data_IF_972244318505
#
_entry.id   IF_972244318505
#
_cell.length_a   1.000
_cell.length_b   1.000
_cell.length_c   1.000
_cell.angle_alpha   90.00
_cell.angle_beta   90.00
_cell.angle_gamma   90.00
#
_symmetry.space_group_name_H-M   'P 1'
#
loop_
_entity.id
_entity.type
_entity.pdbx_description
1 polymer ?
#
# COMPACT_ATOMS: atom_id res chain seq x y z
N UNK A 1 -6.89 23.20 23.97
CA UNK A 1 -5.89 22.68 22.98
C UNK A 1 -5.60 21.49 23.27
N UNK A 2 -6.12 20.41 22.75
CA UNK A 2 -5.75 19.04 23.48
C UNK A 2 -4.04 19.03 22.78
N UNK A 3 -3.36 19.04 23.83
CA UNK A 3 -2.26 18.24 23.55
C UNK A 3 -2.33 16.89 22.58
N UNK A 4 -1.06 17.17 21.81
CA UNK A 4 -0.63 15.95 20.86
C UNK A 4 0.06 15.00 21.85
N UNK A 5 -0.81 14.15 22.33
CA UNK A 5 0.34 13.27 23.19
C UNK A 5 0.68 11.94 22.11
N UNK A 6 1.84 12.08 21.53
CA UNK A 6 2.72 10.54 21.11
C UNK A 6 2.47 9.48 21.92
N UNK A 7 2.04 8.81 21.03
CA UNK A 7 1.77 7.00 21.50
C UNK A 7 3.27 6.50 21.55
N UNK A 8 3.61 6.46 22.93
CA UNK A 8 5.29 5.81 22.94
C UNK A 8 5.35 4.67 22.13
N UNK A 9 4.30 3.64 21.76
CA UNK A 9 3.81 2.45 21.12
C UNK A 9 4.04 2.51 19.34
N UNK A 10 3.90 3.80 19.10
CA UNK A 10 3.98 4.49 17.75
C UNK A 10 5.21 4.69 17.44
N UNK A 11 5.95 5.15 18.48
CA UNK A 11 7.22 5.76 18.35
C UNK A 11 8.36 4.69 18.52
N UNK A 12 8.26 3.87 19.44
CA UNK A 12 8.66 2.49 19.37
C UNK A 12 8.44 1.50 17.89
N UNK A 13 7.26 1.44 17.28
CA UNK A 13 7.09 0.99 16.40
C UNK A 13 8.59 1.94 15.03
N UNK A 14 7.91 2.91 14.87
CA UNK A 14 8.88 3.52 14.14
C UNK A 14 10.42 3.70 13.91
N UNK A 15 10.94 3.53 15.28
CA UNK A 15 12.29 2.86 15.62
C UNK A 15 12.32 1.67 15.26
N UNK A 16 12.02 0.97 15.80
CA UNK A 16 12.05 -0.76 14.55
C UNK A 16 11.99 -0.75 13.99
N UNK A 17 11.00 0.14 12.71
CA UNK A 17 11.19 -0.38 11.23
C UNK A 17 12.51 0.28 10.82
N UNK A 18 13.27 1.34 11.54
CA UNK A 18 14.41 1.93 10.88
C UNK A 18 16.00 0.80 10.24
N UNK A 19 15.78 -0.34 10.94
CA UNK A 19 16.45 -1.55 10.48
C UNK A 19 16.32 -1.58 8.80
N UNK A 20 15.12 -2.50 8.96
CA UNK A 20 14.69 -2.42 7.35
C UNK A 20 14.68 -1.61 6.16
N UNK A 21 15.09 -0.05 6.70
CA UNK A 21 15.22 1.64 6.31
C UNK A 21 16.41 1.97 6.65
N UNK A 22 17.40 1.46 6.89
CA UNK A 22 18.60 1.78 6.88
C UNK A 22 19.46 1.88 6.00
N UNK A 23 19.39 0.56 4.92
CA UNK A 23 20.19 0.57 3.55
C UNK A 23 20.10 1.40 2.78
N UNK A 24 18.79 2.55 3.04
CA UNK A 24 18.32 3.35 2.52
C UNK A 24 19.48 4.82 2.44
N UNK A 25 20.20 4.99 3.57
CA UNK A 25 20.84 5.95 3.96
C UNK A 25 22.28 5.75 3.58
N UNK A 26 22.37 4.38 2.77
CA UNK A 26 24.08 4.09 1.85
C UNK A 26 24.16 5.36 1.08
N UNK A 27 25.86 5.42 1.29
CA UNK A 27 25.73 6.24 -0.44
C UNK A 27 25.63 5.83 -1.37
N UNK A 28 25.56 6.95 -2.62
CA UNK A 28 25.14 6.23 -3.85
C UNK A 28 23.44 5.86 -3.93
N UNK A 29 23.05 4.88 -4.94
CA UNK A 29 21.93 4.46 -5.14
C UNK A 29 21.99 2.90 -5.47
N UNK A 30 20.55 2.74 -5.85
CA UNK A 30 20.72 1.40 -6.06
C UNK A 30 20.41 1.33 -7.48
N UNK A 31 21.42 1.40 -8.67
CA UNK A 31 20.95 1.13 -9.78
C UNK A 31 20.77 0.21 -10.65
N UNK A 32 21.55 -1.19 -10.04
CA UNK A 32 21.26 -2.94 -10.57
C UNK A 32 19.85 -3.08 -9.70
N UNK A 33 18.90 -2.34 -9.72
CA UNK A 33 17.66 -2.81 -8.56
C UNK A 33 17.29 -2.87 -10.35
N UNK A 34 15.91 -4.01 -10.21
CA UNK A 34 15.23 -3.57 -11.51
C UNK A 34 14.62 -2.48 -11.89
N UNK A 35 14.25 -1.29 -10.88
CA UNK A 35 13.50 -0.53 -11.56
C UNK A 35 14.67 1.02 -10.92
N UNK A 36 15.39 0.58 -10.67
CA UNK A 36 16.67 1.25 -9.67
C UNK A 36 16.95 2.33 -10.69
N UNK A 37 16.65 2.66 -11.86
CA UNK A 37 16.76 3.43 -12.82
C UNK A 37 15.96 4.46 -13.38
N UNK A 38 14.50 3.56 -13.52
CA UNK A 38 13.56 4.22 -14.09
C UNK A 38 12.82 5.06 -12.39
N UNK A 39 13.18 4.67 -11.40
CA UNK A 39 12.77 4.92 -9.89
C UNK A 39 12.98 6.75 -10.06
N UNK A 40 14.59 7.01 -10.19
CA UNK A 40 15.60 8.02 -10.74
C UNK A 40 15.02 9.17 -11.62
N UNK A 41 15.36 8.65 -12.82
CA UNK A 41 14.78 8.71 -13.94
C UNK A 41 13.25 9.60 -14.56
N UNK A 42 12.36 9.19 -14.04
CA UNK A 42 11.08 9.12 -13.92
C UNK A 42 10.53 10.65 -12.79
N UNK A 43 11.30 10.67 -11.23
CA UNK A 43 10.90 11.88 -10.78
C UNK A 43 11.98 12.99 -11.34
N UNK A 44 12.95 12.87 -11.92
CA UNK A 44 13.94 13.94 -12.72
C UNK A 44 13.37 14.61 -13.93
N UNK A 45 12.21 13.65 -14.69
CA UNK A 45 11.48 14.38 -15.67
C UNK A 45 10.06 14.80 -15.09
N UNK A 46 9.93 14.14 -14.01
CA UNK A 46 8.57 14.38 -13.16
C UNK A 46 8.82 16.05 -12.78
N UNK A 47 10.22 16.27 -12.27
CA UNK A 47 10.39 17.62 -11.79
C UNK A 47 10.51 18.64 -12.63
N UNK A 48 11.18 18.28 -13.64
CA UNK A 48 11.30 18.90 -15.32
C UNK A 48 10.19 19.78 -15.87
N UNK A 49 9.55 18.83 -15.85
CA UNK A 49 7.78 19.05 -15.53
C UNK A 49 7.25 19.98 -15.15
N UNK A 50 7.37 19.70 -13.50
CA UNK A 50 6.61 20.95 -12.81
C UNK A 50 7.46 22.27 -12.71
N UNK A 51 8.90 22.09 -13.22
CA UNK A 51 9.50 23.68 -13.60
C UNK A 51 9.21 24.20 -14.48
N UNK A 52 8.91 23.50 -15.24
CA UNK A 52 8.33 24.08 -16.51
C UNK A 52 6.71 24.48 -16.50
N UNK A 53 6.07 24.23 -15.20
CA UNK A 53 4.82 24.97 -14.80
C UNK A 53 4.05 23.88 -15.21
N UNK A 54 3.69 22.64 -15.31
CA UNK A 54 2.62 21.73 -15.53
C UNK A 54 2.45 21.09 -14.53
N UNK A 55 1.72 21.79 -13.17
CA UNK A 55 1.43 21.81 -12.28
C UNK A 55 0.51 20.08 -12.52
N UNK A 56 0.12 19.44 -13.40
CA UNK A 56 0.15 18.26 -13.76
C UNK A 56 0.65 17.52 -14.44
N UNK A 57 2.18 17.00 -14.76
CA UNK A 57 2.98 16.41 -15.42
C UNK A 57 1.92 15.09 -16.29
N UNK A 58 2.07 14.93 -17.62
CA UNK A 58 1.36 14.22 -18.07
C UNK A 58 2.86 13.57 -19.56
N UNK A 59 3.71 14.80 -19.80
CA UNK A 59 4.77 14.38 -20.46
C UNK A 59 5.89 14.92 -20.25
N UNK A 60 6.51 13.19 -20.11
CA UNK A 60 8.17 13.61 -20.00
C UNK A 60 8.77 14.18 -21.03
N UNK A 61 9.31 15.34 -21.17
CA UNK A 61 10.13 16.27 -22.24
C UNK A 61 11.68 15.10 -23.03
N UNK A 62 12.29 14.70 -22.13
CA UNK A 62 13.68 14.20 -22.26
C UNK A 62 13.34 13.04 -22.71
N UNK A 63 12.38 12.19 -22.47
CA UNK A 63 12.09 11.16 -22.61
C UNK A 63 13.05 10.83 -23.95
N UNK A 64 12.86 9.39 -24.53
CA UNK A 64 13.01 9.22 -26.23
C UNK A 64 14.38 9.84 -26.77
N UNK A 65 15.50 9.83 -25.99
CA UNK A 65 16.30 10.99 -26.81
C UNK A 65 16.08 12.20 -27.41
N UNK A 66 15.00 13.08 -25.71
CA UNK A 66 14.43 13.99 -26.48
C UNK A 66 13.73 14.31 -27.55
N UNK A 67 12.61 13.03 -27.76
CA UNK A 67 11.34 13.37 -28.77
C UNK A 67 10.10 13.55 -27.51
N UNK A 68 10.43 13.15 -26.43
CA UNK A 68 9.85 12.82 -24.77
C UNK A 68 8.78 11.57 -25.20
N UNK A 69 7.94 11.85 -23.90
CA UNK A 69 7.12 10.01 -24.25
C UNK A 69 5.83 10.61 -23.11
N UNK A 70 4.33 10.31 -23.05
CA UNK A 70 3.60 10.58 -21.95
C UNK A 70 3.43 9.37 -20.60
N UNK A 71 4.77 9.72 -20.29
CA UNK A 71 4.92 8.57 -19.14
C UNK A 71 3.87 8.60 -18.19
N UNK A 72 3.80 10.06 -17.86
CA UNK A 72 2.49 10.63 -16.55
C UNK A 72 1.36 10.23 -17.16
N UNK A 73 1.04 10.06 -18.76
CA UNK A 73 -0.20 9.21 -18.30
C UNK A 73 -0.98 8.19 -18.33
N UNK A 74 0.46 7.02 -18.67
CA UNK A 74 0.25 5.78 -18.10
C UNK A 74 1.06 5.49 -16.53
N UNK A 75 1.45 6.23 -15.89
CA UNK A 75 2.05 6.16 -14.97
C UNK A 75 1.54 7.52 -14.01
N UNK A 76 0.88 6.44 -12.96
CA UNK A 76 0.13 7.26 -11.94
C UNK A 76 1.08 8.30 -10.75
N UNK A 77 0.72 9.41 -11.08
CA UNK A 77 1.70 10.13 -10.68
C UNK A 77 1.79 10.66 -8.87
N UNK A 78 1.26 10.36 -7.95
CA UNK A 78 1.07 10.52 -6.72
C UNK A 78 2.77 10.30 -5.75
N UNK A 79 3.21 8.98 -6.64
CA UNK A 79 4.40 8.74 -5.66
C UNK A 79 5.51 9.60 -6.35
N UNK A 80 5.26 9.92 -7.06
CA UNK A 80 6.35 11.40 -8.06
C UNK A 80 6.20 12.68 -7.24
N UNK A 81 4.79 12.93 -6.79
CA UNK A 81 4.45 13.95 -5.91
C UNK A 81 4.89 14.30 -4.58
N UNK A 82 5.01 13.01 -4.06
CA UNK A 82 5.50 12.34 -2.66
C UNK A 82 7.14 12.83 -2.68
N UNK A 83 7.88 12.01 -3.60
CA UNK A 83 9.52 12.46 -4.15
C UNK A 83 9.74 13.70 -4.44
N UNK A 84 9.00 14.89 -5.27
CA UNK A 84 8.66 15.72 -5.76
C UNK A 84 8.86 16.73 -4.77
N UNK A 85 8.42 16.58 -3.53
CA UNK A 85 8.31 17.49 -2.91
C UNK A 85 9.72 17.59 -1.41
N UNK A 86 10.29 16.56 -1.63
CA UNK A 86 12.28 16.57 -1.64
C UNK A 86 12.74 17.09 -2.23
N UNK A 87 12.37 17.06 -3.10
CA UNK A 87 13.29 17.69 -4.66
C UNK A 87 13.11 19.57 -4.67
N UNK A 88 11.65 19.67 -4.34
CA UNK A 88 12.05 21.29 -4.16
C UNK A 88 12.20 21.89 -3.09
N UNK A 89 12.39 20.84 -1.88
CA UNK A 89 13.19 21.12 -1.01
C UNK A 89 14.83 21.56 -1.10
N UNK A 90 15.50 21.53 -1.72
CA UNK A 90 16.81 21.41 -2.78
C UNK A 90 17.54 19.90 -2.59
N UNK A 91 16.89 18.96 -2.30
CA UNK A 91 17.43 17.34 -2.18
C UNK A 91 17.85 17.20 -3.72
N UNK A 92 18.70 15.72 -3.90
CA UNK A 92 19.01 15.29 -4.45
C UNK A 92 17.73 14.26 -5.04
N UNK A 93 17.66 14.57 -6.29
CA UNK A 93 16.71 13.45 -6.97
C UNK A 93 16.99 12.10 -6.51
N UNK A 94 17.96 11.32 -6.01
CA UNK A 94 18.05 10.20 -5.37
C UNK A 94 17.91 10.18 -4.41
N UNK A 95 18.07 10.99 -3.16
CA UNK A 95 17.78 10.93 -2.08
C UNK A 95 16.24 11.64 -1.53
N UNK A 96 15.60 12.47 -2.92
CA UNK A 96 14.11 12.40 -2.87
C UNK A 96 13.44 11.53 -3.00
N UNK A 97 14.12 10.39 -3.57
CA UNK A 97 13.27 8.99 -3.65
C UNK A 97 13.33 8.28 -3.05
N UNK A 98 14.36 7.92 -2.38
CA UNK A 98 15.01 7.27 -1.34
C UNK A 98 13.81 7.72 0.07
N UNK A 99 13.52 8.96 -0.02
CA UNK A 99 12.93 10.04 1.06
C UNK A 99 11.27 9.28 0.61
N UNK A 100 10.66 9.28 -0.28
CA UNK A 100 9.75 8.61 -0.55
C UNK A 100 9.41 7.56 -0.07
N UNK A 101 10.51 6.47 -0.38
CA UNK A 101 10.31 5.16 0.02
C UNK A 101 10.57 4.91 1.60
N UNK A 102 11.06 5.73 2.23
CA UNK A 102 11.38 6.09 3.60
C UNK A 102 9.64 6.09 4.00
N UNK A 103 8.89 7.69 3.67
CA UNK A 103 7.62 7.95 3.87
C UNK A 103 7.03 6.82 3.60
N UNK A 104 6.52 6.31 2.73
CA UNK A 104 5.71 5.41 2.45
C UNK A 104 6.14 3.91 3.01
N UNK A 105 7.11 3.31 3.94
CA UNK A 105 7.38 2.18 4.14
C UNK A 105 6.74 2.45 5.67
N UNK A 106 6.78 3.86 6.15
CA UNK A 106 6.48 3.96 7.48
C UNK A 106 5.80 4.49 7.92
N UNK A 107 4.41 5.10 6.81
CA UNK A 107 2.94 5.29 6.46
C UNK A 107 2.53 4.01 6.17
N UNK A 108 2.92 2.34 5.89
CA UNK A 108 2.31 1.67 5.68
C UNK A 108 2.24 0.81 7.22
N UNK A 109 3.28 0.80 7.92
CA UNK A 109 3.77 0.30 9.21
C UNK A 109 2.82 0.69 10.22
N UNK A 110 2.40 2.34 9.95
CA UNK A 110 1.95 3.37 10.99
C UNK A 110 0.26 2.61 10.88
N UNK A 111 -0.06 2.72 9.16
CA UNK A 111 -1.54 1.91 8.79
C UNK A 111 -1.72 1.17 9.55
N UNK A 112 -1.05 -0.06 9.62
CA UNK A 112 -1.25 -1.17 9.72
C UNK A 112 -1.48 -1.39 11.51
N UNK A 113 -0.52 -0.65 12.20
CA UNK A 113 -0.50 -0.79 13.67
C UNK A 113 -2.12 0.33 13.81
N UNK A 114 -2.64 1.58 13.18
CA UNK A 114 -3.61 2.25 13.62
C UNK A 114 -4.73 1.00 13.40
N UNK A 115 -4.91 0.27 12.38
CA UNK A 115 -6.23 -0.78 11.64
C UNK A 115 -5.95 -1.54 12.85
N UNK A 116 -4.59 -2.28 13.46
CA UNK A 116 -4.85 -3.56 14.45
C UNK A 116 -5.41 -2.60 16.08
N UNK A 117 -5.02 -1.66 16.19
CA UNK A 117 -5.28 -1.17 17.43
C UNK A 117 -6.71 -0.47 17.10
N UNK A 118 -7.27 -0.46 15.81
CA UNK A 118 -8.82 -0.72 16.09
C UNK A 118 -9.55 -1.62 16.26
N UNK A 119 -9.36 -2.72 15.01
CA UNK A 119 -10.05 -3.87 15.18
C UNK A 119 -9.59 -4.70 16.77
N UNK A 120 -8.77 -4.38 17.41
CA UNK A 120 -8.70 -5.26 18.52
C UNK A 120 -9.30 -4.32 19.70
N UNK A 121 -8.91 -3.03 19.56
CA UNK A 121 -9.22 -2.30 20.79
C UNK A 121 -11.12 -1.86 20.66
N UNK A 122 -11.42 -1.84 19.35
CA UNK A 122 -12.92 -2.21 19.50
C UNK A 122 -13.61 -3.68 20.34
N UNK A 123 -12.87 -4.71 20.25
CA UNK A 123 -13.32 -5.83 20.46
C UNK A 123 -12.84 -6.04 22.59
N UNK A 124 -11.86 -5.33 22.15
CA UNK A 124 -10.78 -5.17 23.85
C UNK A 124 -12.04 -4.54 24.69
N UNK A 125 -12.49 -3.15 23.93
CA UNK A 125 -13.59 -2.59 25.31
C UNK A 125 -14.74 -3.42 25.32
N UNK A 126 -15.08 -3.47 24.63
CA UNK A 126 -16.49 -4.76 24.34
C UNK A 126 -16.36 -6.36 25.48
N UNK A 127 -15.01 -6.78 25.69
CA UNK A 127 -15.11 -7.59 26.68
C UNK A 127 -14.82 -7.13 27.73
N UNK A 128 -13.95 -6.55 27.92
CA UNK A 128 -13.66 -5.46 29.44
C UNK A 128 -15.29 -5.02 30.11
N UNK A 129 -16.26 -3.93 29.07
CA UNK A 129 -17.42 -4.04 29.55
C UNK A 129 -18.68 -5.11 30.24
N UNK A 130 -18.29 -6.06 29.43
CA UNK A 130 -18.92 -7.69 29.31
C UNK A 130 -18.17 -7.95 30.44
N UNK A 131 -17.73 -7.50 31.32
CA UNK A 131 -17.06 -7.99 33.03
C UNK A 131 -15.76 -9.21 32.85
N UNK A 132 -15.49 -9.03 31.53
CA UNK A 132 -14.40 -9.69 31.87
C UNK A 132 -12.70 -9.29 31.97
N UNK A 133 -12.28 -9.60 33.25
CA UNK A 133 -11.07 -8.97 33.97
C UNK A 133 -10.15 -9.68 33.06
N UNK A 134 -10.23 -10.35 31.87
CA UNK A 134 -9.19 -11.65 31.42
C UNK A 134 -9.28 -10.65 29.89
N UNK A 135 -9.77 -9.57 29.63
CA UNK A 135 -9.62 -8.97 28.11
C UNK A 135 -8.21 -8.07 27.93
N UNK A 136 -7.85 -8.20 26.88
CA UNK A 136 -6.49 -7.70 25.97
C UNK A 136 -6.41 -5.86 26.52
N UNK A 137 -5.72 -5.69 28.14
CA UNK A 137 -5.29 -4.64 28.05
C UNK A 137 -4.90 -3.55 26.93
N UNK A 138 -5.12 -2.33 27.50
CA UNK A 138 -4.80 -1.68 25.92
C UNK A 138 -3.55 -1.39 25.77
N UNK A 139 -2.24 -1.86 26.42
CA UNK A 139 -1.00 -1.43 26.58
C UNK A 139 -0.33 -3.18 25.69
N UNK A 140 -1.43 -4.34 26.33
CA UNK A 140 -1.77 -5.37 25.18
C UNK A 140 -2.19 -5.18 23.64
N UNK A 141 -2.50 -4.59 23.93
CA UNK A 141 -3.37 -3.92 22.02
C UNK A 141 -2.19 -3.28 21.57
N UNK A 142 -1.76 -2.30 21.79
CA UNK A 142 -0.82 -1.61 21.41
C UNK A 142 0.80 -2.21 20.89
N UNK A 143 0.68 -3.12 22.42
CA UNK A 143 1.76 -4.09 21.66
C UNK A 143 1.69 -5.12 20.53
N UNK A 144 0.42 -5.84 20.45
CA UNK A 144 0.29 -6.71 19.52
C UNK A 144 0.03 -5.54 17.99
N UNK A 145 -0.15 -4.24 17.87
CA UNK A 145 0.20 -3.35 16.92
C UNK A 145 1.50 -3.28 16.75
N UNK A 146 2.48 -2.70 17.54
CA UNK A 146 3.56 -3.03 17.16
C UNK A 146 4.29 -4.10 16.92
N UNK A 147 3.84 -5.56 17.06
CA UNK A 147 4.35 -6.58 16.60
C UNK A 147 3.63 -6.83 14.68
N UNK A 148 2.19 -6.37 14.59
CA UNK A 148 1.57 -6.43 13.52
C UNK A 148 2.65 -4.92 12.53
N UNK A 149 2.86 -4.24 13.17
CA UNK A 149 3.30 -3.01 12.38
C UNK A 149 5.47 -3.60 11.67
N UNK A 150 6.14 -4.41 12.91
CA UNK A 150 6.94 -4.74 12.10
C UNK A 150 6.83 -6.14 11.28
N UNK A 151 5.42 -6.89 11.46
CA UNK A 151 5.94 -8.20 10.24
C UNK A 151 5.09 -7.49 8.84
N UNK A 152 4.82 -6.32 8.78
CA UNK A 152 4.07 -5.90 7.79
C UNK A 152 5.56 -5.04 7.46
N UNK A 153 6.04 -4.45 8.13
CA UNK A 153 7.54 -3.73 7.10
C UNK A 153 8.01 -4.95 7.22
N UNK A 154 8.92 -6.26 7.46
CA UNK A 154 9.56 -6.59 7.90
C UNK A 154 9.07 -7.88 6.70
N UNK A 155 7.73 -7.85 6.45
CA UNK A 155 7.65 -8.81 5.08
C UNK A 155 8.19 -9.03 4.09
N UNK A 156 8.18 -10.10 3.47
CA UNK A 156 9.63 -10.19 2.44
C UNK A 156 9.58 -9.54 1.47
N UNK A 157 8.49 -9.86 0.65
CA UNK A 157 7.77 -8.81 -0.51
C UNK A 157 7.93 -7.36 -0.45
N UNK A 158 7.57 -6.80 0.73
CA UNK A 158 8.11 -5.43 0.72
C UNK A 158 9.57 -5.15 0.42
N UNK A 159 10.60 -5.77 1.05
CA UNK A 159 11.76 -5.80 1.30
C UNK A 159 12.22 -6.17 0.00
N UNK A 160 11.89 -7.12 -0.75
CA UNK A 160 11.88 -7.41 -2.33
C UNK A 160 11.36 -6.10 -3.18
N UNK A 161 10.07 -5.67 -2.95
CA UNK A 161 9.95 -3.80 -3.53
C UNK A 161 11.18 -2.76 -3.40
N UNK A 162 11.62 -3.14 -1.88
CA UNK A 162 12.49 -1.47 -1.76
C UNK A 162 13.97 -2.33 -2.43
N UNK A 163 14.46 -3.39 -2.33
CA UNK A 163 15.73 -3.77 -2.50
C UNK A 163 16.35 -4.34 -3.68
N UNK A 164 15.35 -4.89 -4.22
CA UNK A 164 15.26 -5.55 -5.27
C UNK A 164 15.17 -5.36 -6.54
N UNK A 165 13.76 -5.21 -6.06
CA UNK A 165 13.02 -4.32 -7.48
C UNK A 165 13.47 -2.78 -7.87
N UNK A 166 13.44 -2.31 -6.17
CA UNK A 166 13.37 -0.80 -6.13
C UNK A 166 12.28 -0.13 -7.24
N UNK A 167 10.57 -0.54 -6.54
CA UNK A 167 9.69 -0.36 -7.65
C UNK A 167 8.74 0.46 -6.39
N UNK A 168 8.99 2.03 -7.20
CA UNK A 168 8.53 3.04 -6.08
C UNK A 168 6.66 2.92 -5.79
N UNK A 169 6.47 3.00 -7.33
CA UNK A 169 5.12 3.09 -7.24
C UNK A 169 4.39 1.84 -6.35
N UNK A 170 4.80 0.71 -6.61
CA UNK A 170 4.40 -0.50 -5.81
C UNK A 170 4.61 -0.52 -4.31
N UNK A 171 5.86 0.06 -3.99
CA UNK A 171 6.09 0.18 -2.41
C UNK A 171 5.10 1.17 -1.83
N UNK A 172 4.56 1.90 -2.32
CA UNK A 172 3.65 3.18 -2.36
C UNK A 172 2.35 2.62 -2.05
N UNK A 173 2.36 1.85 -3.00
CA UNK A 173 0.88 1.17 -3.23
C UNK A 173 0.55 0.70 -2.03
N UNK A 174 1.38 -0.78 -1.83
CA UNK A 174 0.97 -1.43 -0.50
C UNK A 174 1.20 -0.48 0.66
N UNK A 175 2.12 0.47 0.96
CA UNK A 175 1.58 1.53 2.09
C UNK A 175 0.33 2.25 2.19
N UNK A 176 -0.47 2.06 1.31
CA UNK A 176 -1.92 2.40 1.44
C UNK A 176 -3.15 1.38 1.81
N UNK A 177 -2.51 -0.26 1.99
CA UNK A 177 -3.39 -1.10 1.78
C UNK A 177 -4.05 -1.05 3.54
N UNK A 178 -3.13 -0.65 4.19
CA UNK A 178 -3.86 -1.26 5.51
C UNK A 178 -4.74 0.21 5.81
N UNK A 179 -4.43 1.11 5.03
CA UNK A 179 -5.74 2.46 5.50
C UNK A 179 -6.81 2.59 4.87
N UNK A 180 -6.68 1.62 3.01
CA UNK A 180 -8.06 1.71 2.67
C UNK A 180 -8.78 0.66 3.62
N UNK A 181 -8.58 -0.11 4.40
CA UNK A 181 -9.19 -1.38 5.22
C UNK A 181 -9.69 -0.56 5.86
N UNK A 182 -8.71 -0.02 7.16
CA UNK A 182 -9.21 1.10 7.51
C UNK A 182 -10.27 1.82 7.71
N UNK A 183 -9.95 2.72 6.56
CA UNK A 183 -10.77 3.82 6.15
C UNK A 183 -12.31 3.14 5.58
N UNK A 184 -12.07 2.28 4.85
CA UNK A 184 -13.61 1.68 4.48
C UNK A 184 -14.23 0.54 5.43
N UNK A 185 -13.36 0.17 6.70
CA UNK A 185 -13.90 -0.53 7.42
C UNK A 185 -14.70 0.34 8.42
N UNK A 186 -14.09 1.26 8.98
CA UNK A 186 -14.71 2.29 9.78
C UNK A 186 -16.05 2.91 9.22
N UNK A 187 -15.82 3.36 8.05
CA UNK A 187 -16.97 3.74 7.31
C UNK A 187 -18.25 2.60 7.04
N UNK A 188 -18.07 1.51 6.90
CA UNK A 188 -19.22 0.38 7.53
C UNK A 188 -19.65 0.21 8.56
N UNK A 189 -18.80 0.45 9.39
CA UNK A 189 -18.70 -0.43 10.90
C UNK A 189 -19.54 0.46 11.63
N UNK A 190 -19.34 2.22 11.49
CA UNK A 190 -19.88 3.15 11.78
C UNK A 190 -21.05 3.82 11.37
N UNK A 191 -21.33 3.70 10.31
CA UNK A 191 -22.31 4.06 8.96
C UNK A 191 -22.24 5.17 9.48
N UNK A 192 -24.19 5.84 9.41
CA UNK A 192 -24.25 6.71 9.66
C UNK A 192 -23.92 7.68 11.13
N UNK A 193 -23.20 7.42 11.76
CA UNK A 193 -23.08 7.82 13.47
C UNK A 193 -22.78 9.33 13.23
N UNK A 194 -22.71 9.95 14.14
CA UNK A 194 -21.96 11.33 14.18
C UNK A 194 -20.39 10.91 12.97
N UNK A 195 -20.35 12.09 12.69
CA UNK A 195 -18.81 12.11 11.73
C UNK A 195 -18.88 11.46 10.03
N UNK A 196 -19.78 11.02 9.48
CA UNK A 196 -19.86 10.32 8.45
C UNK A 196 -19.23 10.82 7.58
N UNK A 197 -19.62 12.12 7.61
CA UNK A 197 -19.11 12.95 5.96
C UNK A 197 -17.43 12.83 6.29
N UNK A 198 -17.13 13.18 6.66
CA UNK A 198 -15.78 13.15 7.67
C UNK A 198 -15.30 11.98 7.11
N UNK A 199 -15.58 10.44 7.47
CA UNK A 199 -15.12 9.16 7.30
C UNK A 199 -15.63 8.75 5.62
N UNK A 200 -16.60 9.37 5.33
CA UNK A 200 -16.81 9.06 3.48
C UNK A 200 -15.41 9.80 2.81
N UNK A 201 -15.20 11.17 3.29
CA UNK A 201 -14.40 11.97 2.50
C UNK A 201 -13.00 11.52 3.09
N UNK A 202 -12.59 10.77 4.17
CA UNK A 202 -11.40 9.93 4.31
C UNK A 202 -11.18 8.44 3.32
N UNK A 203 -12.37 7.79 3.32
CA UNK A 203 -12.06 6.53 2.45
C UNK A 203 -12.15 7.18 1.25
N UNK A 204 -12.63 7.76 0.53
CA UNK A 204 -12.87 8.54 -1.06
C UNK A 204 -11.26 8.92 -1.01
N UNK A 205 -10.67 9.90 -0.41
CA UNK A 205 -8.93 10.28 -0.54
C UNK A 205 -7.84 9.49 -0.34
N UNK A 206 -8.47 8.33 0.13
CA UNK A 206 -7.59 6.99 0.75
C UNK A 206 -7.09 6.50 -0.92
N UNK A 207 -8.85 6.21 -1.05
CA UNK A 207 -8.94 5.14 -2.48
C UNK A 207 -8.40 5.71 -3.48
N UNK A 208 -9.01 6.95 -3.58
CA UNK A 208 -8.30 7.86 -5.03
C UNK A 208 -6.40 7.95 -4.32
N UNK A 209 -6.27 8.36 -3.53
CA UNK A 209 -4.68 7.98 -3.46
C UNK A 209 -4.27 6.96 -3.77
N UNK A 210 -4.60 5.90 -2.85
CA UNK A 210 -4.17 4.83 -3.64
C UNK A 210 -4.13 4.72 -5.75
N UNK A 211 -5.06 4.57 -6.21
CA UNK A 211 -5.72 4.65 -7.42
C UNK A 211 -4.59 5.49 -8.52
N UNK A 212 -4.32 7.00 -7.63
CA UNK A 212 -3.28 7.89 -7.68
C UNK A 212 -2.23 6.95 -7.31
N UNK A 213 -1.52 6.22 -7.01
CA UNK A 213 -0.20 6.00 -6.80
C UNK A 213 0.12 4.94 -7.91
N UNK A 214 -0.81 3.85 -8.33
CA UNK A 214 -0.52 3.47 -9.24
C UNK A 214 -1.17 2.66 -10.12
N UNK A 215 -1.81 2.78 -11.28
CA UNK A 215 -2.97 2.51 -12.54
C UNK A 215 -3.13 1.12 -12.15
N UNK A 216 -2.93 0.39 -11.80
CA UNK A 216 -2.90 -1.29 -11.92
C UNK A 216 -3.86 -1.30 -10.23
N UNK A 217 -3.20 -0.67 -9.80
CA UNK A 217 -4.17 -0.68 -8.63
C UNK A 217 -5.80 -0.75 -8.77
N UNK A 218 -6.26 -0.22 -9.71
CA UNK A 218 -7.76 -0.56 -10.05
C UNK A 218 -8.01 -1.73 -10.23
N UNK A 219 -7.13 -2.66 -10.65
CA UNK A 219 -7.32 -3.82 -11.25
C UNK A 219 -6.98 -5.18 -9.56
N UNK A 220 -5.83 -4.33 -9.04
CA UNK A 220 -5.14 -5.52 -8.26
C UNK A 220 -5.59 -5.58 -7.00
N UNK A 221 -6.18 -4.00 -6.41
CA UNK A 221 -6.06 -3.26 -5.23
C UNK A 221 -8.18 -3.20 -5.02
N UNK A 222 -8.81 -2.96 -5.76
CA UNK A 222 -9.75 -3.04 -6.00
C UNK A 222 -10.74 -3.80 -5.78
N UNK A 223 -10.56 -4.79 -6.53
CA UNK A 223 -11.04 -6.10 -5.73
C UNK A 223 -11.21 -6.44 -4.15
N UNK A 224 -10.24 -6.17 -3.72
CA UNK A 224 -10.00 -6.03 -2.14
C UNK A 224 -10.91 -5.49 -1.20
N UNK A 225 -10.98 -4.31 -1.53
CA UNK A 225 -12.04 -3.25 -1.32
C UNK A 225 -13.30 -3.51 -1.15
N UNK A 226 -13.39 -3.70 -2.63
CA UNK A 226 -15.19 -4.75 -2.68
C UNK A 226 -15.30 -5.80 -1.76
N UNK A 227 -14.40 -6.92 -1.96
CA UNK A 227 -14.97 -7.87 -1.33
C UNK A 227 -15.23 -7.66 0.45
N UNK A 228 -13.82 -6.78 0.85
CA UNK A 228 -14.09 -5.80 2.44
C UNK A 228 -15.46 -5.60 2.59
N UNK A 229 -16.06 -4.90 1.33
CA UNK A 229 -17.05 -4.32 1.26
C UNK A 229 -18.35 -4.97 1.34
N UNK A 230 -18.49 -6.27 0.61
CA UNK A 230 -19.70 -7.45 0.44
C UNK A 230 -19.69 -7.58 2.30
N UNK A 231 -17.97 -8.25 2.50
CA UNK A 231 -18.43 -8.83 3.58
C UNK A 231 -18.82 -8.01 4.69
N UNK A 232 -18.66 -7.10 4.76
CA UNK A 232 -19.06 -6.16 5.83
C UNK A 232 -20.51 -5.99 5.93
N UNK A 233 -21.12 -5.78 4.58
CA UNK A 233 -22.32 -5.83 4.36
C UNK A 233 -23.09 -6.46 4.69
N UNK A 234 -22.82 -8.27 4.14
CA UNK A 234 -23.33 -9.38 4.13
C UNK A 234 -23.36 -9.40 6.01
N UNK A 235 -22.41 -9.38 6.49
CA UNK A 235 -21.72 -9.52 8.44
C UNK A 235 -23.42 -8.27 8.72
N UNK A 236 -23.41 -7.41 8.40
CA UNK A 236 -24.37 -6.07 8.60
C UNK A 236 -25.99 -6.91 8.20
N UNK A 237 -26.33 -7.16 7.21
CA UNK A 237 -27.69 -8.26 7.15
C UNK A 237 -28.04 -9.24 7.75
N UNK A 238 -26.91 -10.31 8.00
CA UNK A 238 -27.47 -11.03 8.69
C UNK A 238 -27.75 -11.04 10.02
N UNK A 239 -27.37 -9.83 10.86
CA UNK A 239 -27.29 -9.49 12.24
C UNK A 239 -28.86 -8.61 12.68
N UNK A 240 -28.78 -7.39 11.05
CA UNK A 240 -29.97 -6.61 11.39
C UNK A 240 -30.61 -6.31 10.41
N UNK A 241 -30.52 -6.83 9.15
CA UNK A 241 -31.52 -7.07 8.54
C UNK A 241 -30.60 -5.64 6.77
N UNK A 242 -31.37 -5.16 5.52
CA UNK A 242 -30.70 -4.95 4.21
C UNK A 242 -30.11 -3.42 4.78
N UNK A 243 -28.44 -3.62 4.83
CA UNK A 243 -27.81 -2.25 4.96
C UNK A 243 -28.03 -1.45 3.93
N UNK A 244 -29.08 -0.64 3.46
CA UNK A 244 -29.22 0.31 2.68
C UNK A 244 -28.34 1.43 2.70
N UNK A 245 -27.83 2.24 4.17
CA UNK A 245 -27.17 3.03 4.26
C UNK A 245 -26.13 2.96 4.11
N UNK A 246 -25.40 2.03 4.60
CA UNK A 246 -23.77 1.54 4.37
C UNK A 246 -23.17 1.28 2.78
N UNK A 247 -24.44 0.30 2.30
CA UNK A 247 -24.75 0.81 0.73
C UNK A 247 -24.22 1.56 0.00
N UNK A 248 -25.10 2.70 0.38
CA UNK A 248 -25.13 4.02 -0.49
C UNK A 248 -23.75 4.59 -0.04
N UNK A 249 -23.22 4.35 1.36
CA UNK A 249 -22.01 5.02 1.53
C UNK A 249 -20.79 4.58 1.22
N UNK A 250 -20.57 3.74 1.05
CA UNK A 250 -19.99 2.77 0.41
C UNK A 250 -19.46 3.18 -1.13
N UNK A 251 -20.90 3.11 -2.04
CA UNK A 251 -20.97 3.44 -3.32
C UNK A 251 -20.17 4.40 -3.61
N UNK A 252 -20.81 5.47 -2.62
CA UNK A 252 -20.33 7.01 -2.57
C UNK A 252 -18.69 7.88 -2.27
N UNK A 253 -18.48 6.97 -1.44
CA UNK A 253 -17.00 6.41 -1.47
C UNK A 253 -16.06 6.20 -2.65
N UNK A 254 -16.56 4.98 -3.15
CA UNK A 254 -15.90 4.98 -4.42
C UNK A 254 -16.22 5.76 -5.72
N UNK A 255 -17.59 6.30 -5.31
CA UNK A 255 -17.93 7.28 -7.03
C UNK A 255 -17.03 8.60 -6.30
N UNK A 256 -17.00 9.14 -5.21
CA UNK A 256 -15.72 10.16 -5.07
C UNK A 256 -14.56 9.97 -5.42
N UNK A 257 -14.09 8.50 -5.13
CA UNK A 257 -12.58 8.49 -5.48
C UNK A 257 -12.38 8.24 -6.94
N UNK A 258 -13.21 7.96 -7.43
CA UNK A 258 -13.24 7.34 -9.11
C UNK A 258 -13.16 9.01 -9.47
N UNK A 259 -13.91 9.82 -9.08
CA UNK A 259 -14.24 11.59 -9.45
C UNK A 259 -12.81 12.08 -8.76
N UNK A 260 -12.11 11.78 -7.95
CA UNK A 260 -10.91 12.40 -8.24
C UNK A 260 -9.91 12.15 -8.97
N UNK A 261 -10.14 10.41 -9.12
CA UNK A 261 -9.23 9.87 -9.97
C UNK A 261 -9.26 10.39 -11.30
N UNK A 262 -10.48 10.72 -11.76
CA UNK A 262 -10.84 10.99 -13.51
C UNK A 262 -10.07 12.23 -13.92
N UNK A 263 -9.33 12.65 -13.25
CA UNK A 263 -7.77 13.71 -13.49
C UNK A 263 -7.22 12.73 -14.35
N UNK A 264 -6.24 11.50 -13.87
CA UNK A 264 -6.20 10.84 -14.78
C UNK A 264 -6.53 9.59 -15.29
N UNK A 265 -7.35 9.02 -14.67
CA UNK A 265 -8.09 7.50 -16.09
C UNK A 265 -8.72 8.39 -17.17
N UNK A 266 -9.77 9.40 -17.21
CA UNK A 266 -9.86 9.98 -18.42
C UNK A 266 -9.01 10.33 -19.59
N UNK A 267 -8.23 10.97 -19.65
CA UNK A 267 -6.56 10.84 -20.40
C UNK A 267 -6.35 9.89 -20.87
N UNK A 268 -5.48 8.98 -19.67
CA UNK A 268 -5.32 7.52 -19.77
C UNK A 268 -6.36 6.73 -20.90
N UNK A 269 -7.67 6.99 -20.65
CA UNK A 269 -8.86 6.04 -21.44
C UNK A 269 -8.72 6.53 -22.98
N UNK A 270 -8.96 7.85 -23.12
CA UNK A 270 -9.11 8.44 -24.53
C UNK A 270 -7.87 8.45 -24.96
N UNK A 271 -6.65 8.98 -24.73
CA UNK A 271 -5.12 9.46 -24.98
C UNK A 271 -4.22 7.96 -25.30
N UNK A 272 -4.76 6.83 -24.28
CA UNK A 272 -4.32 5.87 -24.00
C UNK A 272 -4.25 4.99 -25.62
N UNK A 273 -5.14 4.44 -26.21
CA UNK A 273 -5.66 3.72 -27.23
C UNK A 273 -4.22 4.73 -28.87
N UNK A 274 -3.46 5.81 -28.99
CA UNK A 274 -2.28 6.03 -29.51
C UNK A 274 -1.23 5.65 -29.11
N UNK A 275 -1.07 4.73 -27.53
CA UNK A 275 0.22 4.47 -27.17
C UNK A 275 0.09 2.80 -27.97
N UNK A 276 1.37 2.20 -28.34
CA UNK A 276 2.02 0.92 -28.02
C UNK A 276 1.54 0.17 -26.80
N UNK A 277 0.72 -0.33 -26.27
CA UNK A 277 0.22 -1.22 -24.74
C UNK A 277 0.85 -2.33 -25.01
N UNK A 278 0.91 -2.96 -25.82
CA UNK A 278 1.10 -4.62 -26.20
C UNK A 278 2.51 -4.92 -25.47
N UNK A 279 3.59 -3.82 -25.77
CA UNK A 279 4.74 -3.84 -25.03
C UNK A 279 4.66 -4.14 -23.58
N UNK A 280 3.81 -3.87 -22.66
CA UNK A 280 3.84 -4.14 -21.43
C UNK A 280 3.18 -5.14 -21.04
N UNK A 281 2.45 -6.36 -22.14
CA UNK A 281 1.90 -7.54 -21.52
C UNK A 281 2.51 -8.67 -22.74
N UNK A 282 3.65 -8.45 -23.15
CA UNK A 282 4.35 -9.53 -24.13
C UNK A 282 5.86 -9.42 -23.81
N UNK A 283 6.55 -9.90 -24.36
CA UNK A 283 7.77 -10.64 -24.25
C UNK A 283 8.00 -10.98 -22.71
N UNK A 284 8.86 -10.33 -22.02
CA UNK A 284 9.94 -10.70 -21.00
C UNK A 284 8.05 -10.24 -19.47
N UNK A 285 7.07 -9.68 -20.40
CA UNK A 285 5.93 -9.33 -19.35
C UNK A 285 5.13 -9.86 -19.58
N UNK A 286 5.51 -10.96 -20.59
CA UNK A 286 3.94 -12.10 -20.65
C UNK A 286 3.39 -12.62 -18.98
N UNK A 287 2.17 -12.84 -18.64
CA UNK A 287 1.88 -13.32 -16.72
C UNK A 287 2.31 -14.43 -17.30
N UNK A 288 2.39 -15.19 -17.99
CA UNK A 288 2.39 -16.21 -18.38
C UNK A 288 3.70 -16.75 -17.94
N UNK A 289 4.45 -16.04 -18.30
CA UNK A 289 5.65 -16.74 -17.74
C UNK A 289 6.25 -16.50 -15.97
N UNK A 290 5.30 -15.82 -15.49
CA UNK A 290 5.47 -15.21 -13.84
C UNK A 290 4.84 -16.28 -13.16
N UNK A 291 4.03 -17.16 -13.09
CA UNK A 291 3.13 -17.94 -12.08
C UNK A 291 3.79 -18.81 -11.41
N UNK A 292 4.25 -18.34 -9.93
CA UNK A 292 4.82 -18.80 -8.74
C UNK A 292 4.28 -19.79 -8.02
N UNK A 293 5.65 -20.58 -8.44
CA UNK A 293 4.98 -22.36 -7.72
C UNK A 293 4.72 -22.10 -5.93
N UNK A 294 4.23 -23.04 -5.78
CA UNK A 294 3.39 -23.04 -4.20
C UNK A 294 4.94 -23.58 -3.17
N UNK A 295 5.85 -24.35 -3.56
CA UNK A 295 7.19 -24.00 -3.07
C UNK A 295 8.12 -23.07 -2.55
N UNK A 296 7.68 -22.28 -4.20
CA UNK A 296 8.61 -21.15 -4.05
C UNK A 296 8.45 -19.98 -2.89
N UNK A 297 7.01 -20.00 -1.91
CA UNK A 297 6.84 -19.44 -1.42
C UNK A 297 7.03 -19.57 0.17
N UNK A 298 7.44 -21.17 0.13
CA UNK A 298 8.33 -21.45 1.58
C UNK A 298 9.82 -21.78 1.28
N UNK A 299 10.41 -21.44 0.15
CA UNK A 299 11.80 -21.22 -0.39
C UNK A 299 12.65 -19.90 1.06
N UNK A 300 13.70 -20.40 1.23
CA UNK A 300 14.34 -19.48 2.36
C UNK A 300 15.22 -18.66 1.05
N UNK A 301 14.96 -19.28 -0.27
CA UNK A 301 16.01 -17.87 -1.14
C UNK A 301 15.98 -16.42 -0.95
N UNK A 302 16.89 -15.74 -1.30
CA UNK A 302 17.14 -14.64 -1.26
C UNK A 302 17.76 -14.32 -2.68
N UNK A 303 17.88 -13.44 -3.65
CA UNK A 303 18.52 -13.11 -4.84
C UNK A 303 18.16 -11.84 -5.04
N UNK A 304 18.76 -11.54 -6.19
CA UNK A 304 19.03 -10.37 -7.29
C UNK A 304 18.28 -10.14 -9.05
N UNK A 305 17.71 -11.71 -9.28
CA UNK A 305 17.38 -12.03 -10.46
C UNK A 305 16.07 -11.61 -10.72
N UNK A 306 15.44 -12.56 -11.68
CA UNK A 306 14.21 -12.02 -12.50
C UNK A 306 12.90 -12.94 -11.89
N UNK A 307 12.37 -12.65 -12.49
CA UNK A 307 11.31 -14.12 -12.64
C UNK A 307 11.35 -14.75 -13.78
N UNK A 308 12.61 -15.61 -14.30
CA UNK A 308 13.49 -15.67 -15.92
C UNK A 308 13.13 -17.59 -15.97
N UNK A 309 11.99 -18.14 -15.02
CA UNK A 309 11.91 -19.66 -15.02
C UNK A 309 10.07 -19.71 -15.15
N UNK A 310 9.70 -19.83 -16.04
CA UNK A 310 8.45 -19.85 -16.66
C UNK A 310 7.89 -20.97 -16.67
N UNK A 311 8.58 -22.37 -16.49
CA UNK A 311 8.39 -23.99 -16.22
C UNK A 311 8.78 -24.44 -15.10
N UNK A 312 9.34 -23.84 -14.43
CA UNK A 312 10.21 -24.53 -12.74
C UNK A 312 9.91 -23.62 -11.91
N UNK A 313 10.55 -23.73 -10.68
CA UNK A 313 10.61 -22.76 -9.72
C UNK A 313 12.32 -21.97 -9.35
N UNK A 314 13.18 -22.45 -10.40
CA UNK A 314 14.25 -21.82 -10.44
C UNK A 314 14.80 -20.23 -10.55
N UNK A 315 13.47 -19.56 -10.38
CA UNK A 315 13.76 -18.08 -10.24
C UNK A 315 14.70 -17.50 -9.97
N UNK A 316 15.25 -16.14 -10.19
CA UNK A 316 16.15 -15.51 -9.71
C UNK A 316 15.49 -15.16 -8.45
N UNK A 317 14.43 -14.27 -8.76
CA UNK A 317 13.60 -13.38 -7.60
C UNK A 317 12.87 -14.36 -6.65
N UNK A 318 13.07 -13.74 -5.22
CA UNK A 318 12.76 -14.32 -4.33
C UNK A 318 11.16 -13.81 -4.21
N UNK A 319 10.33 -14.88 -4.11
CA UNK A 319 8.94 -15.22 -3.45
C UNK A 319 8.20 -15.32 -2.49
N UNK A 320 9.33 -15.67 -1.16
CA UNK A 320 9.11 -15.90 0.24
C UNK A 320 8.05 -15.45 1.07
N UNK A 321 6.78 -15.84 0.99
CA UNK A 321 6.07 -15.54 2.35
C UNK A 321 6.58 -15.14 3.61
N UNK A 322 7.61 -15.89 3.94
CA UNK A 322 8.39 -15.37 5.64
C UNK A 322 7.80 -16.21 6.52
N UNK A 323 9.25 -16.97 7.07
CA UNK A 323 8.83 -18.67 8.03
C UNK A 323 7.77 -17.44 9.26
N UNK A 324 8.56 -16.95 9.69
CA UNK A 324 8.36 -15.98 11.07
C UNK A 324 6.83 -15.73 10.48
N UNK A 325 5.95 -15.30 9.65
CA UNK A 325 4.65 -14.66 9.57
C UNK A 325 3.62 -15.87 8.88
N UNK A 326 4.48 -16.71 8.41
CA UNK A 326 3.88 -17.87 8.28
C UNK A 326 3.22 -18.77 9.76
N UNK A 327 4.21 -18.94 10.29
CA UNK A 327 4.30 -19.84 11.61
C UNK A 327 3.27 -18.80 12.59
N UNK A 328 3.76 -17.93 12.57
CA UNK A 328 2.70 -16.57 13.40
C UNK A 328 0.81 -16.68 12.83
N UNK A 329 0.73 -16.92 11.44
CA UNK A 329 -0.87 -16.84 11.53
C UNK A 329 -1.27 -18.22 11.52
N UNK A 330 -0.54 -19.48 11.24
CA UNK A 330 -0.72 -20.87 11.44
C UNK A 330 -1.64 -21.18 13.45
N UNK A 331 -0.22 -20.02 14.10
CA UNK A 331 -0.46 -19.84 15.77
C UNK A 331 -1.46 -19.56 16.02
N UNK A 332 -1.75 -18.45 15.14
CA UNK A 332 -3.28 -17.25 15.36
C UNK A 332 -4.54 -18.18 14.92
N UNK A 333 -4.87 -19.01 14.04
CA UNK A 333 -5.47 -19.93 13.80
C UNK A 333 -5.66 -21.10 14.83
N UNK A 334 -4.87 -21.57 15.54
CA UNK A 334 -5.70 -22.46 16.31
C UNK A 334 -5.58 -21.76 18.02
N UNK A 335 -5.03 -20.31 18.06
CA UNK A 335 -5.43 -20.22 19.71
C UNK A 335 -6.89 -19.20 19.49
N UNK A 336 -7.22 -18.66 18.17
CA UNK A 336 -8.56 -18.09 18.09
C UNK A 336 -9.61 -19.42 18.58
N UNK A 337 -9.43 -20.35 17.74
CA UNK A 337 -10.08 -21.69 17.85
C UNK A 337 -10.16 -22.55 19.83
N UNK A 338 -9.46 -22.04 20.34
CA UNK A 338 -9.48 -22.47 21.12
C UNK A 338 -10.19 -21.24 22.47
N UNK A 339 -9.90 -20.41 22.07
CA UNK A 339 -10.49 -18.97 23.08
C UNK A 339 -12.16 -18.77 22.80
N UNK A 340 -12.76 -19.28 21.49
CA UNK A 340 -14.21 -19.43 21.43
C UNK A 340 -14.57 -20.49 21.70
N UNK A 341 -13.74 -21.78 22.11
CA UNK A 341 -14.45 -22.97 22.83
C UNK A 341 -14.48 -23.07 24.36
N UNK A 342 -13.19 -22.09 25.45
CA UNK A 342 -13.10 -22.23 26.02
C UNK A 342 -14.26 -21.06 27.01
#
# INVERSE_FOLDING_TARGET
MRKLRLDPYLLLLLVLALPALAPLAAPGYMFDAHDGRHSVFYVQMFDASIRDGALWPRWAMHHTQGLGYPTFLIQAPLGFYVAEVFVLLGLSITMSVKLAWLVGTLAGAWGIYRLTVYWLGDHAIAEWRAGGADGPRLDGVRLAAVASGLLYTYFPYHLVDLYVRAALADTLLLAWVPWLIYAFDRLLVLGSAPGWPRRLGVAALVLAGTLLTHAFALLSIAPLVVTLVIFRLAQRWRRHGFPWRETLLAGAGGALALLIYAIFLVPLLVEGRYLNQQVYVSGGYDYRDHFVQVGQFLSPYWGFGYSDDPVGANDGMPFQLGLVQVVLAIVALFTVRRAERA
#
